data_IF_737964012707
#
_entry.id   IF_737964012707
#
_cell.length_a   1.000
_cell.length_b   1.000
_cell.length_c   1.000
_cell.angle_alpha   90.00
_cell.angle_beta   90.00
_cell.angle_gamma   90.00
#
_symmetry.space_group_name_H-M   'P 1'
#
loop_
_entity.id
_entity.type
_entity.pdbx_description
1 polymer ?
#
# COMPACT_ATOMS: atom_id res chain seq x y z
N UNK A 1 9.73 -31.80 5.01
CA UNK A 1 7.90 -31.48 5.49
C UNK A 1 8.22 -30.70 6.63
N UNK A 2 8.05 -29.31 6.32
CA UNK A 2 8.01 -27.92 6.79
C UNK A 2 6.61 -28.11 7.66
N UNK A 3 6.64 -27.91 9.23
CA UNK A 3 5.53 -27.65 9.50
C UNK A 3 5.02 -26.15 10.11
N UNK A 4 4.62 -25.68 9.09
CA UNK A 4 3.88 -24.72 9.10
C UNK A 4 3.99 -24.77 10.56
N UNK A 5 4.37 -23.37 10.99
CA UNK A 5 4.28 -22.53 12.48
C UNK A 5 3.07 -22.14 12.33
N UNK A 6 2.33 -23.18 13.43
CA UNK A 6 0.49 -22.36 13.92
C UNK A 6 0.88 -20.74 14.37
N UNK A 7 0.25 -19.68 14.03
CA UNK A 7 0.26 -18.68 14.49
C UNK A 7 -0.42 -18.49 15.32
N UNK A 8 -0.22 -18.03 16.46
CA UNK A 8 -0.92 -17.18 17.51
C UNK A 8 -2.41 -16.02 17.17
N UNK A 9 -3.91 -15.98 17.13
CA UNK A 9 -4.90 -14.67 16.81
C UNK A 9 -3.93 -13.90 16.52
N UNK A 10 -3.57 -12.77 17.42
CA UNK A 10 -2.97 -11.68 17.94
C UNK A 10 -1.18 -11.53 17.03
N UNK A 11 -0.91 -13.08 16.16
CA UNK A 11 0.35 -12.76 15.39
C UNK A 11 -0.40 -12.82 13.63
N UNK A 12 0.50 -12.22 12.86
CA UNK A 12 0.37 -12.05 11.31
C UNK A 12 2.10 -12.19 11.11
N UNK A 13 2.23 -13.04 10.09
CA UNK A 13 3.02 -12.90 8.75
C UNK A 13 3.36 -12.67 7.85
N UNK A 14 4.26 -11.68 7.37
CA UNK A 14 4.25 -10.95 6.36
C UNK A 14 5.62 -11.82 5.42
N UNK A 15 5.00 -12.30 3.88
CA UNK A 15 6.20 -12.92 3.45
C UNK A 15 6.49 -12.44 2.36
N UNK A 16 7.97 -12.07 2.07
CA UNK A 16 8.48 -11.34 0.62
C UNK A 16 8.60 -12.61 0.00
N UNK A 17 8.54 -12.82 -1.29
CA UNK A 17 8.82 -13.99 -2.73
C UNK A 17 9.88 -12.95 -3.41
N UNK A 18 11.23 -13.04 -3.65
CA UNK A 18 12.33 -11.79 -4.08
C UNK A 18 12.47 -13.30 -5.28
N UNK A 19 13.32 -12.41 -6.38
CA UNK A 19 14.62 -13.08 -7.01
C UNK A 19 15.85 -12.79 -6.64
N UNK A 20 16.44 -13.95 -5.94
CA UNK A 20 17.55 -13.71 -4.95
C UNK A 20 18.59 -13.24 -6.02
N UNK A 21 18.64 -13.50 -7.54
CA UNK A 21 19.57 -12.86 -8.11
C UNK A 21 19.39 -11.45 -8.52
N UNK A 22 18.59 -10.99 -8.17
CA UNK A 22 18.13 -9.10 -8.37
C UNK A 22 19.15 -8.57 -8.00
N UNK A 23 19.51 -7.47 -9.02
CA UNK A 23 20.44 -6.34 -8.17
C UNK A 23 19.72 -5.69 -7.08
N UNK A 24 19.98 -4.52 -5.65
CA UNK A 24 19.38 -3.44 -5.16
C UNK A 24 18.79 -4.37 -4.16
N UNK A 25 19.21 -5.16 -3.27
CA UNK A 25 18.16 -5.87 -1.89
C UNK A 25 17.61 -5.17 -1.28
N UNK A 26 18.65 -3.72 -1.28
CA UNK A 26 17.96 -2.78 -0.41
C UNK A 26 16.71 -2.43 -0.56
N UNK A 27 16.19 -2.41 -1.99
CA UNK A 27 14.83 -2.05 -2.08
C UNK A 27 13.86 -3.07 -0.69
N UNK A 28 14.21 -4.10 -1.02
CA UNK A 28 13.26 -4.81 -0.14
C UNK A 28 12.96 -4.76 1.15
N UNK A 29 13.90 -4.59 1.56
CA UNK A 29 14.09 -3.88 3.31
C UNK A 29 13.43 -2.87 3.50
N UNK A 30 13.86 -1.60 2.14
CA UNK A 30 13.03 -0.46 2.60
C UNK A 30 11.71 -0.52 2.28
N UNK A 31 11.23 -0.96 1.36
CA UNK A 31 9.70 -1.41 1.19
C UNK A 31 8.91 -2.38 2.76
N UNK A 32 9.97 -3.48 3.03
CA UNK A 32 9.21 -4.16 4.24
C UNK A 32 9.30 -3.09 5.58
N UNK A 33 10.03 -2.43 5.62
CA UNK A 33 10.12 -0.76 6.63
C UNK A 33 8.88 -0.14 6.12
N UNK A 34 8.49 0.44 5.27
CA UNK A 34 7.43 1.28 5.14
C UNK A 34 6.27 0.39 5.10
N UNK A 35 5.94 -0.79 5.24
CA UNK A 35 4.53 -1.69 4.85
C UNK A 35 4.75 -1.62 6.52
N UNK A 36 5.75 -1.98 7.78
CA UNK A 36 5.70 -1.98 8.75
C UNK A 36 4.75 -1.06 9.57
N UNK A 37 5.89 0.08 8.94
CA UNK A 37 5.12 1.78 9.30
C UNK A 37 3.82 2.00 8.96
N UNK A 38 3.08 1.27 8.24
CA UNK A 38 1.67 1.43 7.59
C UNK A 38 0.67 0.65 8.32
N UNK A 39 1.30 -0.65 9.00
CA UNK A 39 0.16 -1.45 9.48
C UNK A 39 0.56 -0.89 11.73
N UNK A 40 2.05 -0.11 11.46
CA UNK A 40 1.98 0.43 13.12
C UNK A 40 1.42 1.52 12.95
N UNK A 41 0.82 2.17 11.97
CA UNK A 41 -0.50 3.28 11.59
C UNK A 41 -1.36 3.01 11.61
N UNK A 42 -2.06 1.58 11.21
CA UNK A 42 -3.11 0.82 10.98
C UNK A 42 -3.48 0.29 12.25
N UNK A 43 -2.48 -0.11 13.30
CA UNK A 43 -2.77 -0.70 14.87
C UNK A 43 -3.27 0.48 15.36
N UNK A 44 -2.11 1.82 15.39
CA UNK A 44 -2.90 3.07 16.33
C UNK A 44 -4.17 3.46 16.01
N UNK A 45 -4.15 3.92 14.85
CA UNK A 45 -5.57 4.18 14.54
C UNK A 45 -6.77 3.11 14.54
N UNK A 46 -6.69 2.21 14.90
CA UNK A 46 -7.63 1.75 15.03
C UNK A 46 -7.83 1.46 16.59
N UNK A 47 -6.62 1.50 17.19
CA UNK A 47 -7.08 1.40 18.65
C UNK A 47 -7.52 2.60 19.47
N UNK A 48 -6.66 3.91 18.93
CA UNK A 48 -7.45 5.13 19.04
C UNK A 48 -9.33 5.32 19.24
N UNK A 49 -9.89 4.21 17.92
CA UNK A 49 -11.29 3.81 18.01
C UNK A 49 -11.82 3.29 19.73
N UNK A 50 -10.72 2.42 20.21
CA UNK A 50 -11.17 2.14 21.77
C UNK A 50 -10.75 2.68 22.65
N UNK A 51 -9.55 3.32 22.67
CA UNK A 51 -9.11 4.23 24.02
C UNK A 51 -7.97 5.12 23.65
N UNK A 52 -7.99 5.95 23.75
CA UNK A 52 -6.82 6.58 23.06
C UNK A 52 -5.49 6.78 23.63
N UNK A 53 -5.59 6.19 25.32
CA UNK A 53 -4.19 5.90 25.87
C UNK A 53 -3.43 4.86 25.80
N UNK A 54 -3.96 4.00 24.75
CA UNK A 54 -3.72 2.53 24.26
C UNK A 54 -2.49 2.34 23.40
N UNK A 55 -1.37 2.37 23.47
CA UNK A 55 -0.19 2.27 22.84
C UNK A 55 0.29 0.92 22.17
N UNK A 56 -0.43 0.80 20.86
CA UNK A 56 -0.52 -0.61 20.23
C UNK A 56 1.38 -0.65 19.75
N UNK A 57 1.91 -1.66 19.38
CA UNK A 57 3.49 -2.14 19.32
C UNK A 57 3.50 -3.36 18.42
N UNK A 58 4.03 -3.22 17.14
CA UNK A 58 4.42 -4.49 16.34
C UNK A 58 5.42 -5.32 16.37
N UNK A 59 5.76 -6.63 17.51
CA UNK A 59 6.65 -7.04 18.00
C UNK A 59 7.17 -8.34 16.70
N UNK A 60 8.68 -8.05 16.12
CA UNK A 60 9.51 -8.94 15.23
C UNK A 60 9.31 -10.35 16.69
N UNK A 61 8.34 -11.30 16.20
CA UNK A 61 8.56 -12.56 17.00
C UNK A 61 9.40 -14.01 16.21
N UNK A 62 9.72 -13.82 14.99
CA UNK A 62 10.63 -14.63 14.15
C UNK A 62 10.97 -14.49 13.09
N UNK A 63 12.13 -15.13 12.20
CA UNK A 63 12.24 -14.42 10.41
C UNK A 63 12.64 -15.73 9.97
N UNK A 64 11.83 -16.28 9.59
CA UNK A 64 11.94 -18.23 8.44
C UNK A 64 12.99 -18.03 7.50
N UNK A 65 13.91 -18.71 7.37
CA UNK A 65 14.98 -18.65 5.82
C UNK A 65 14.24 -19.36 4.86
N UNK A 66 14.57 -18.86 3.49
CA UNK A 66 14.09 -19.46 2.31
C UNK A 66 13.62 -18.16 1.54
N UNK A 67 12.36 -17.74 1.95
CA UNK A 67 11.54 -16.78 1.28
C UNK A 67 11.85 -15.42 2.31
N UNK A 68 11.74 -14.51 2.84
CA UNK A 68 11.63 -13.54 3.92
C UNK A 68 10.31 -13.78 4.33
N UNK A 69 10.01 -14.55 5.50
CA UNK A 69 9.10 -14.78 6.02
C UNK A 69 8.98 -14.10 7.46
N UNK A 70 8.41 -13.28 7.89
CA UNK A 70 8.62 -12.40 8.66
C UNK A 70 7.25 -12.83 9.58
N UNK A 71 7.92 -13.39 11.27
CA UNK A 71 5.87 -13.37 12.09
C UNK A 71 6.30 -12.24 13.15
N UNK A 72 5.26 -11.50 12.73
CA UNK A 72 5.10 -10.11 13.46
C UNK A 72 3.82 -10.54 14.85
N UNK A 73 3.61 -9.81 15.78
CA UNK A 73 2.67 -9.77 16.71
C UNK A 73 2.41 -8.32 16.63
N UNK A 74 0.98 -7.76 17.15
CA UNK A 74 0.11 -7.08 17.45
C UNK A 74 0.64 -7.06 19.35
N UNK A 75 1.34 -5.56 20.15
CA UNK A 75 1.32 -6.54 21.20
C UNK A 75 0.67 -4.50 21.72
N UNK A 76 -0.07 -4.29 23.19
CA UNK A 76 -0.50 -3.39 23.78
C UNK A 76 0.42 -3.45 24.85
N UNK A 77 1.29 -1.98 24.66
CA UNK A 77 2.33 -1.75 25.10
C UNK A 77 1.95 -1.81 27.29
N UNK A 78 0.99 -0.54 26.88
CA UNK A 78 0.09 -0.05 28.21
C UNK A 78 -0.96 -0.19 28.42
N UNK A 79 -1.87 -0.31 29.21
CA UNK A 79 -3.42 0.12 29.72
C UNK A 79 -3.30 1.00 30.81
N UNK A 80 -4.43 2.23 30.75
CA UNK A 80 -4.08 2.93 31.26
C UNK A 80 -5.36 2.93 32.70
N UNK A 81 -5.62 1.61 32.91
CA UNK A 81 -6.52 0.95 34.26
C UNK A 81 -6.27 -0.29 34.65
N UNK A 82 -5.52 -0.59 35.50
CA UNK A 82 -5.78 -1.57 36.37
C UNK A 82 -6.54 -2.84 36.25
N UNK A 83 -8.05 -1.80 36.10
CA UNK A 83 -8.78 -3.63 35.32
C UNK A 83 -9.07 -3.51 34.36
N UNK A 84 -8.22 -2.71 33.28
CA UNK A 84 -7.81 -3.54 31.86
C UNK A 84 -6.52 -4.43 31.84
N UNK A 85 -5.96 -4.77 32.70
CA UNK A 85 -3.99 -5.30 32.68
C UNK A 85 -4.53 -7.09 32.50
N UNK A 86 -5.75 -7.11 32.49
CA UNK A 86 -6.01 -8.11 32.09
C UNK A 86 -5.25 -9.08 31.01
N UNK A 87 -4.19 -10.33 30.74
CA UNK A 87 -3.85 -10.82 29.54
C UNK A 87 -4.97 -10.76 28.87
N UNK A 88 -6.26 -11.14 29.11
CA UNK A 88 -7.05 -11.02 28.31
C UNK A 88 -7.42 -9.87 27.56
N UNK A 89 -7.71 -8.96 27.69
CA UNK A 89 -7.60 -7.73 27.03
C UNK A 89 -6.72 -7.10 25.74
N UNK A 90 -5.58 -7.37 26.45
CA UNK A 90 -4.54 -7.16 25.21
C UNK A 90 -4.13 -8.03 24.36
N UNK A 91 -4.81 -9.72 24.93
CA UNK A 91 -5.08 -10.53 23.59
C UNK A 91 -6.37 -10.31 22.29
N UNK A 92 -7.34 -9.61 23.22
CA UNK A 92 -8.37 -9.43 22.77
C UNK A 92 -8.01 -8.33 21.86
N UNK A 93 -7.50 -7.22 21.54
CA UNK A 93 -7.20 -5.73 21.30
C UNK A 93 -6.19 -6.36 19.88
N UNK A 94 -4.98 -7.43 20.33
CA UNK A 94 -4.33 -7.64 19.34
C UNK A 94 -4.72 -8.63 18.47
N UNK A 95 -5.87 -9.27 18.45
CA UNK A 95 -6.43 -10.48 17.89
C UNK A 95 -7.57 -9.35 16.93
N UNK A 96 -7.95 -8.29 17.41
CA UNK A 96 -9.03 -7.60 16.57
C UNK A 96 -8.15 -6.57 15.71
N UNK A 97 -6.92 -6.29 16.15
CA UNK A 97 -5.75 -5.65 15.07
C UNK A 97 -5.92 -6.55 13.90
N UNK A 98 -5.01 -7.81 14.04
CA UNK A 98 -4.68 -8.77 12.76
C UNK A 98 -6.36 -8.61 12.12
N UNK A 99 -7.09 -9.26 12.81
CA UNK A 99 -8.42 -9.37 11.66
C UNK A 99 -8.84 -7.93 11.05
N UNK A 100 -8.94 -7.12 11.95
CA UNK A 100 -8.83 -5.37 10.73
C UNK A 100 -8.05 -5.78 10.04
N UNK A 101 -6.54 -5.88 9.75
CA UNK A 101 -5.90 -5.23 8.47
C UNK A 101 -6.25 -6.51 7.70
N UNK A 102 -6.25 -7.78 8.07
CA UNK A 102 -6.74 -8.67 7.22
C UNK A 102 -8.10 -8.41 6.30
N UNK A 103 -8.86 -7.74 7.42
CA UNK A 103 -10.10 -6.86 5.94
C UNK A 103 -9.67 -6.22 5.08
N UNK A 104 -9.09 -5.12 5.54
CA UNK A 104 -8.16 -3.70 4.81
C UNK A 104 -7.80 -4.70 3.61
N UNK A 105 -6.56 -5.64 4.31
CA UNK A 105 -5.71 -6.21 2.47
C UNK A 105 -7.23 -6.72 1.89
N UNK A 106 -8.05 -7.27 2.38
CA UNK A 106 -9.04 -8.31 1.36
C UNK A 106 -9.88 -6.85 0.91
N UNK A 107 -10.06 -5.59 1.44
CA UNK A 107 -10.62 -4.71 0.76
C UNK A 107 -10.06 -4.41 -0.56
N UNK A 108 -8.74 -3.95 -0.71
CA UNK A 108 -7.80 -3.47 -1.72
C UNK A 108 -7.17 -4.80 -2.52
N UNK A 109 -7.48 -6.11 -2.18
CA UNK A 109 -7.26 -7.33 -3.24
C UNK A 109 -8.30 -7.42 -4.06
N UNK A 110 -9.65 -6.67 -4.25
CA UNK A 110 -10.38 -6.23 -5.20
C UNK A 110 -9.68 -5.55 -6.59
N UNK A 111 -9.94 -6.35 -8.06
CA UNK A 111 -10.08 -5.72 -9.02
C UNK A 111 -10.87 -4.51 -9.29
N UNK A 112 -10.23 -3.54 -9.46
CA UNK A 112 -10.59 -2.01 -9.92
C UNK A 112 -10.31 -0.84 -8.92
N UNK A 113 -11.36 0.25 -9.11
CA UNK A 113 -11.51 1.01 -8.11
C UNK A 113 -12.27 0.49 -6.65
N UNK A 114 -11.82 0.98 -5.73
CA UNK A 114 -12.55 0.76 -4.76
C UNK A 114 -13.43 1.83 -4.41
N UNK A 115 -14.55 1.43 -4.49
CA UNK A 115 -15.68 2.12 -4.43
C UNK A 115 -16.41 2.80 -2.75
N UNK A 116 -17.52 3.08 -2.61
CA UNK A 116 -18.48 3.87 -1.71
C UNK A 116 -18.51 2.29 -1.06
N UNK A 117 -19.49 1.73 -1.38
CA UNK A 117 -20.38 0.87 -1.07
C UNK A 117 -19.30 -0.48 -1.21
N UNK A 118 -18.09 -0.55 -1.28
CA UNK A 118 -16.80 -1.30 -1.00
C UNK A 118 -15.94 -0.81 0.59
N UNK A 119 -16.01 0.81 0.76
CA UNK A 119 -16.03 1.04 2.19
C UNK A 119 -17.30 0.80 2.74
N UNK A 120 -18.60 0.93 2.96
CA UNK A 120 -19.56 0.64 3.62
C UNK A 120 -19.42 -0.83 4.09
N UNK A 121 -19.23 -2.01 2.95
CA UNK A 121 -18.96 -3.03 3.39
C UNK A 121 -18.02 -3.15 4.71
N UNK A 122 -16.41 -2.72 3.88
CA UNK A 122 -15.19 -2.77 5.13
C UNK A 122 -15.28 -2.40 6.47
N UNK A 123 -16.52 -1.37 6.57
CA UNK A 123 -16.45 -0.62 7.76
C UNK A 123 -17.14 -1.34 8.84
N UNK A 124 -18.51 -2.11 8.30
CA UNK A 124 -19.25 -3.38 8.50
C UNK A 124 -18.60 -4.50 8.89
N UNK A 125 -17.89 -4.83 8.05
CA UNK A 125 -16.62 -5.96 8.63
C UNK A 125 -15.67 -5.92 9.26
N UNK A 126 -15.14 -4.50 9.80
CA UNK A 126 -14.37 -4.02 11.06
C UNK A 126 -15.30 -3.98 12.14
N UNK A 127 -16.51 -3.80 11.82
CA UNK A 127 -17.37 -3.54 13.29
C UNK A 127 -18.34 -5.12 13.53
N UNK A 128 -18.06 -5.89 12.85
CA UNK A 128 -18.60 -6.94 12.68
C UNK A 128 -17.48 -7.72 13.76
N UNK A 129 -15.90 -7.60 13.29
CA UNK A 129 -14.12 -8.10 13.86
C UNK A 129 -14.56 -7.43 15.37
N UNK A 130 -14.94 -6.48 15.78
CA UNK A 130 -14.81 -5.93 16.76
C UNK A 130 -16.44 -6.51 17.64
N UNK A 131 -17.02 -6.98 17.55
CA UNK A 131 -17.87 -7.80 18.08
C UNK A 131 -17.62 -8.60 18.22
N UNK A 132 -17.20 -10.03 17.16
CA UNK A 132 -16.42 -11.00 17.52
C UNK A 132 -15.31 -11.44 18.71
N UNK A 133 -14.84 -10.15 18.68
CA UNK A 133 -13.61 -10.42 19.82
C UNK A 133 -14.01 -9.73 21.04
N UNK A 134 -14.57 -9.22 21.11
CA UNK A 134 -15.57 -8.72 22.00
C UNK A 134 -14.55 -7.03 22.66
N UNK A 135 -14.11 -6.69 21.56
CA UNK A 135 -13.63 -5.05 21.71
C UNK A 135 -14.63 -4.22 21.60
N UNK A 136 -15.92 -4.27 20.82
CA UNK A 136 -17.08 -3.42 21.32
C UNK A 136 -17.69 -2.89 22.76
N UNK A 137 -16.85 -4.36 23.61
CA UNK A 137 -17.49 -4.06 24.94
C UNK A 137 -16.87 -3.46 26.21
N UNK A 138 -15.25 -2.91 25.53
CA UNK A 138 -14.29 -2.59 26.06
C UNK A 138 -14.77 -1.30 26.69
N UNK A 139 -15.93 -0.42 26.18
CA UNK A 139 -16.06 1.17 27.24
C UNK A 139 -16.95 1.94 26.01
N UNK A 140 -15.59 2.13 24.96
CA UNK A 140 -15.56 3.46 24.18
C UNK A 140 -15.24 3.14 23.12
N UNK A 141 -15.37 2.03 22.10
CA UNK A 141 -15.56 1.40 20.81
C UNK A 141 -16.15 2.28 19.69
N UNK A 142 -15.31 2.90 19.32
CA UNK A 142 -15.91 3.94 17.85
C UNK A 142 -15.20 2.97 16.54
N UNK A 143 -16.20 3.25 15.72
CA UNK A 143 -16.22 2.94 14.02
C UNK A 143 -14.87 4.08 13.57
N UNK A 144 -14.22 3.18 12.83
CA UNK A 144 -12.74 3.91 12.68
C UNK A 144 -13.26 4.59 11.81
N UNK A 145 -12.54 6.12 11.14
CA UNK A 145 -12.92 7.05 10.52
C UNK A 145 -12.64 6.54 8.39
N UNK A 146 -13.85 6.50 7.04
CA UNK A 146 -13.47 6.65 6.32
C UNK A 146 -11.96 7.09 5.88
N UNK A 147 -11.28 8.50 6.31
CA UNK A 147 -10.12 8.96 5.66
C UNK A 147 -8.77 7.98 6.49
N UNK A 148 -9.71 7.54 7.71
CA UNK A 148 -8.23 6.48 8.37
C UNK A 148 -7.77 5.21 8.13
N UNK A 149 -8.50 4.80 7.16
CA UNK A 149 -8.97 3.70 6.29
C UNK A 149 -8.38 3.91 5.15
N UNK A 150 -8.37 4.92 4.05
CA UNK A 150 -7.99 5.11 3.29
C UNK A 150 -6.20 5.56 3.20
N UNK A 151 -5.91 6.39 4.62
CA UNK A 151 -4.69 6.59 4.50
C UNK A 151 -4.14 5.17 4.60
N UNK A 152 -4.62 4.30 5.90
CA UNK A 152 -4.00 2.77 6.25
C UNK A 152 -3.42 2.18 4.88
N UNK A 153 -4.27 2.23 3.99
CA UNK A 153 -4.18 1.06 2.42
C UNK A 153 -3.32 2.35 1.85
N UNK A 154 -3.22 3.50 1.37
CA UNK A 154 -2.13 4.00 1.22
C UNK A 154 -0.86 4.03 1.51
N UNK A 155 -0.65 3.83 2.82
CA UNK A 155 0.87 3.52 3.52
C UNK A 155 1.32 2.49 3.24
N UNK A 156 0.59 1.55 3.25
CA UNK A 156 0.50 0.17 3.07
C UNK A 156 0.45 -0.13 1.52
N UNK A 157 -0.05 0.07 0.66
CA UNK A 157 0.52 0.47 -0.91
C UNK A 157 1.76 1.20 -0.95
N UNK A 158 1.57 1.61 -0.35
CA UNK A 158 3.37 2.68 -0.49
C UNK A 158 4.72 2.36 -0.15
N UNK A 159 4.57 1.06 0.74
CA UNK A 159 4.88 -0.04 1.35
C UNK A 159 5.94 -0.92 -0.16
N UNK A 160 4.81 -1.58 -0.29
CA UNK A 160 4.90 -2.55 -2.07
C UNK A 160 5.69 -1.95 -2.80
N UNK A 161 5.16 -0.40 -2.90
CA UNK A 161 5.55 0.50 -4.25
C UNK A 161 7.30 0.42 -4.27
N UNK A 162 7.58 0.27 -2.79
CA UNK A 162 9.42 0.55 -2.92
C UNK A 162 9.84 -0.69 -3.56
N UNK A 163 9.44 -1.73 -4.05
CA UNK A 163 9.86 -2.87 -3.78
C UNK A 163 9.91 -3.26 -5.40
N UNK A 164 10.38 -4.10 -5.91
CA UNK A 164 10.53 -4.69 -7.44
C UNK A 164 9.49 -5.27 -7.92
N UNK A 165 8.99 -4.64 -9.31
CA UNK A 165 7.55 -5.44 -9.77
C UNK A 165 7.23 -7.35 -9.96
N UNK A 166 8.77 -7.32 -9.67
CA UNK A 166 8.52 -9.24 -9.76
C UNK A 166 8.68 -9.78 -7.93
N UNK A 167 8.93 -8.87 -6.93
CA UNK A 167 8.36 -9.12 -5.56
C UNK A 167 7.28 -9.50 -5.63
N UNK A 168 7.03 -10.47 -4.55
CA UNK A 168 5.31 -10.76 -4.46
C UNK A 168 5.31 -10.65 -3.03
N UNK A 169 4.16 -9.90 -2.06
CA UNK A 169 3.98 -10.11 -0.60
C UNK A 169 3.50 -9.73 -0.65
N UNK A 170 2.95 -11.33 0.51
CA UNK A 170 1.81 -11.71 1.09
C UNK A 170 1.29 -11.32 2.72
N UNK A 171 0.63 -11.00 2.80
CA UNK A 171 0.15 -10.71 4.83
C UNK A 171 -1.04 -12.64 4.77
N UNK A 172 -0.27 -13.21 5.89
CA UNK A 172 -1.03 -14.09 6.52
C UNK A 172 -1.33 -14.09 7.51
N UNK A 173 -2.58 -14.55 7.92
CA UNK A 173 -3.37 -14.72 9.38
C UNK A 173 -4.26 -15.82 9.77
N UNK A 174 -3.73 -16.02 11.28
CA UNK A 174 -5.19 -17.24 11.66
C UNK A 174 -6.78 -16.38 11.40
N UNK A 175 -7.77 -16.91 11.02
CA UNK A 175 -8.67 -15.91 10.57
C UNK A 175 -9.69 -17.70 10.43
N UNK A 176 -10.72 -17.60 11.23
CA UNK A 176 -11.50 -18.20 11.58
C UNK A 176 -10.81 -19.91 12.13
N UNK A 177 -10.26 -20.25 12.72
CA UNK A 177 -9.04 -21.53 12.80
C UNK A 177 -8.25 -21.93 11.62
N UNK A 178 -8.31 -21.08 10.69
CA UNK A 178 -7.88 -21.42 9.31
C UNK A 178 -6.62 -20.15 8.27
N UNK A 179 -5.34 -20.24 8.69
CA UNK A 179 -4.29 -19.80 8.31
C UNK A 179 -4.78 -19.50 6.74
N UNK A 180 -5.28 -17.87 6.49
CA UNK A 180 -5.96 -17.78 5.19
C UNK A 180 -4.46 -16.31 4.61
N UNK A 181 -4.16 -16.32 3.99
CA UNK A 181 -3.01 -15.60 3.06
C UNK A 181 -3.72 -14.68 1.70
N UNK A 182 -3.59 -13.46 1.62
CA UNK A 182 -3.70 -12.33 1.16
C UNK A 182 -2.52 -11.85 0.31
N UNK A 183 -2.40 -12.11 -0.86
CA UNK A 183 -1.59 -10.60 -1.82
C UNK A 183 -1.15 -9.37 -1.71
N UNK A 184 -0.70 -8.53 -1.30
CA UNK A 184 -0.83 -6.80 -1.30
C UNK A 184 0.04 -6.99 -2.65
N UNK A 185 -0.73 -5.69 -3.28
CA UNK A 185 -0.65 -5.01 -4.76
C UNK A 185 -0.32 -3.51 -4.14
N UNK A 186 0.80 -3.06 -5.01
CA UNK A 186 1.33 -1.88 -4.97
C UNK A 186 0.46 -1.08 -5.60
N UNK A 187 -0.61 -1.26 -6.05
CA UNK A 187 -1.23 -0.26 -6.64
C UNK A 187 -2.64 -0.15 -6.26
N UNK A 188 -2.97 0.80 -5.93
CA UNK A 188 -4.58 1.49 -4.62
C UNK A 188 -4.96 2.41 -5.48
N UNK A 189 -6.35 2.19 -5.77
CA UNK A 189 -7.28 3.06 -6.96
C UNK A 189 -8.34 2.89 -6.33
N UNK A 190 -8.95 4.13 -5.60
CA UNK A 190 -9.52 4.70 -4.63
C UNK A 190 -10.88 5.17 -5.81
N UNK A 191 -12.14 5.20 -5.70
CA UNK A 191 -13.04 5.69 -6.55
C UNK A 191 -12.88 7.34 -6.31
N UNK A 192 -12.88 8.42 -7.28
CA UNK A 192 -13.27 9.51 -7.05
C UNK A 192 -14.08 10.27 -6.27
N UNK A 193 -15.03 9.46 -6.34
CA UNK A 193 -16.11 10.16 -5.19
C UNK A 193 -16.13 9.90 -3.67
N UNK A 194 -15.27 8.60 -3.68
CA UNK A 194 -14.83 8.69 -1.76
C UNK A 194 -13.59 9.34 -1.87
N UNK A 195 -12.81 9.62 -2.57
CA UNK A 195 -12.16 10.34 -2.29
C UNK A 195 -11.88 12.00 -1.94
N UNK A 196 -12.79 12.88 -3.14
CA UNK A 196 -13.56 13.63 -2.72
C UNK A 196 -14.30 13.98 -1.44
N UNK A 197 -15.31 13.06 -0.91
CA UNK A 197 -15.79 12.44 0.53
C UNK A 197 -15.03 13.00 1.44
N UNK A 198 -13.83 12.69 1.74
CA UNK A 198 -13.38 12.79 2.83
C UNK A 198 -11.38 13.99 2.61
N UNK A 199 -11.61 14.53 1.37
CA UNK A 199 -10.58 15.48 1.08
C UNK A 199 -11.09 16.82 1.62
N UNK A 200 -10.39 17.48 2.78
CA UNK A 200 -10.28 18.79 2.64
C UNK A 200 -9.61 19.84 2.11
N UNK A 201 -8.52 19.62 1.82
CA UNK A 201 -7.22 20.48 1.37
C UNK A 201 -6.74 19.46 0.28
N UNK A 202 -6.32 20.42 -1.44
CA UNK A 202 -5.87 20.21 -2.05
C UNK A 202 -5.12 20.79 -2.77
N UNK A 203 -3.40 20.52 -2.30
CA UNK A 203 -2.16 20.94 -2.65
C UNK A 203 -1.96 20.80 -4.23
N UNK A 204 -1.85 21.65 -5.26
CA UNK A 204 -1.51 20.93 -6.74
C UNK A 204 0.03 21.90 -6.94
N UNK A 205 0.21 20.68 -7.62
CA UNK A 205 2.06 21.17 -7.87
C UNK A 205 2.16 21.13 -9.51
N UNK A 206 2.69 21.94 -10.23
CA UNK A 206 2.88 21.42 -11.83
C UNK A 206 4.46 21.90 -11.51
N UNK A 207 5.21 20.57 -12.74
CA UNK A 207 6.45 20.97 -12.64
C UNK A 207 7.03 19.98 -14.02
N UNK A 208 8.20 20.44 -14.73
CA UNK A 208 8.67 20.04 -16.07
C UNK A 208 9.19 18.94 -15.30
N UNK A 209 9.24 17.76 -15.69
CA UNK A 209 10.04 15.95 -15.06
C UNK A 209 10.25 15.39 -16.32
N UNK A 210 10.97 14.65 -15.76
CA UNK A 210 11.85 13.47 -17.06
C UNK A 210 10.94 11.73 -16.42
N UNK A 211 10.52 11.78 -17.16
CA UNK A 211 9.68 9.90 -16.62
C UNK A 211 10.41 9.09 -17.59
N UNK A 212 10.88 8.27 -17.03
CA UNK A 212 11.86 7.29 -17.85
C UNK A 212 10.57 5.49 -17.68
N UNK A 213 10.01 5.58 -19.24
CA UNK A 213 8.68 4.86 -19.68
C UNK A 213 9.04 3.44 -19.29
N UNK A 214 8.35 2.82 -18.18
CA UNK A 214 8.40 1.33 -17.71
C UNK A 214 7.54 0.28 -18.24
N UNK A 215 5.93 0.46 -18.70
CA UNK A 215 4.85 0.51 -19.47
C UNK A 215 4.10 1.49 -20.11
N UNK A 216 3.50 1.25 -21.27
CA UNK A 216 2.64 2.02 -21.84
C UNK A 216 1.28 0.89 -21.96
N UNK A 217 0.54 1.88 -21.78
CA UNK A 217 -1.09 1.41 -21.94
C UNK A 217 -1.44 1.79 -23.57
N UNK A 218 -2.19 1.09 -24.03
CA UNK A 218 -2.55 0.72 -25.62
C UNK A 218 -4.08 0.77 -25.98
N UNK A 219 -5.06 0.99 -24.90
CA UNK A 219 -6.12 0.80 -24.43
C UNK A 219 -7.10 1.79 -23.58
N UNK A 220 -7.72 2.99 -24.37
CA UNK A 220 -8.51 3.70 -23.63
C UNK A 220 -7.71 4.87 -22.71
N UNK A 221 -8.51 5.24 -21.75
CA UNK A 221 -7.67 6.40 -20.56
C UNK A 221 -6.78 5.61 -19.59
N UNK A 222 -6.02 4.71 -20.07
CA UNK A 222 -5.62 3.88 -18.79
C UNK A 222 -4.17 4.58 -18.51
N UNK A 223 -3.70 4.17 -17.28
CA UNK A 223 -2.65 5.06 -17.04
C UNK A 223 -1.02 4.21 -17.15
N UNK A 224 -0.32 5.06 -17.62
CA UNK A 224 1.09 4.63 -17.99
C UNK A 224 2.11 4.11 -16.69
N UNK A 225 3.03 3.30 -17.11
CA UNK A 225 3.79 3.73 -15.62
C UNK A 225 5.34 3.96 -15.93
N UNK A 226 5.56 4.89 -15.25
CA UNK A 226 6.81 5.56 -14.93
C UNK A 226 7.67 5.47 -14.24
N UNK A 227 9.05 5.83 -14.26
CA UNK A 227 10.28 6.11 -13.17
C UNK A 227 10.42 7.50 -12.91
N UNK A 228 10.97 7.53 -11.99
CA UNK A 228 11.69 8.66 -11.64
C UNK A 228 12.79 8.58 -10.23
N UNK A 229 13.83 8.37 -10.86
CA UNK A 229 15.01 8.13 -9.98
C UNK A 229 14.67 6.59 -9.21
N UNK A 230 14.12 6.31 -8.17
CA UNK A 230 14.12 5.39 -7.96
C UNK A 230 12.35 5.01 -7.91
N UNK A 231 11.29 5.79 -7.95
CA UNK A 231 9.73 5.91 -7.69
C UNK A 231 9.52 5.52 -8.69
N UNK A 232 8.63 4.74 -8.55
CA UNK A 232 7.39 4.34 -9.38
C UNK A 232 6.40 5.13 -9.57
N UNK A 233 5.94 5.67 -10.69
CA UNK A 233 5.10 6.57 -10.93
C UNK A 233 3.89 6.28 -11.97
N UNK A 234 2.54 5.86 -11.74
CA UNK A 234 1.57 5.70 -12.44
C UNK A 234 0.71 7.14 -12.98
N UNK A 235 0.67 7.08 -14.10
CA UNK A 235 -0.02 8.65 -14.58
C UNK A 235 -0.86 8.30 -15.71
N UNK A 236 -1.59 9.39 -15.93
CA UNK A 236 -2.63 9.70 -17.21
C UNK A 236 -1.71 10.93 -18.21
N UNK A 237 -2.11 10.38 -19.37
CA UNK A 237 -1.49 11.31 -20.35
C UNK A 237 -2.47 12.32 -20.80
N UNK A 238 -2.80 13.44 -20.22
CA UNK A 238 -4.21 14.33 -20.90
C UNK A 238 -3.59 15.42 -22.75
N UNK A 239 -1.98 15.03 -22.48
CA UNK A 239 -2.03 15.43 -24.25
C UNK A 239 -2.71 14.49 -25.39
N UNK A 240 -3.78 14.58 -25.52
CA UNK A 240 -4.83 13.82 -26.61
C UNK A 240 -3.24 14.00 -28.10
N UNK A 241 -3.44 15.70 -28.24
CA UNK A 241 -2.65 15.64 -29.46
C UNK A 241 -1.23 14.57 -29.37
N UNK A 242 -1.12 14.88 -28.45
CA UNK A 242 0.50 13.81 -28.90
C UNK A 242 -0.08 12.25 -28.22
N UNK A 243 -1.12 11.81 -27.43
CA UNK A 243 -1.35 10.33 -27.95
C UNK A 243 -1.83 10.14 -29.31
N UNK A 244 -2.47 10.91 -30.05
CA UNK A 244 -3.18 10.56 -31.09
C UNK A 244 -1.70 10.35 -32.34
N UNK A 245 -1.21 11.07 -32.10
CA UNK A 245 0.27 11.45 -33.49
C UNK A 245 0.87 10.17 -32.86
N UNK A 246 1.17 9.47 -31.48
CA UNK A 246 1.50 8.34 -30.85
C UNK A 246 0.76 7.00 -31.47
N UNK A 247 -0.42 7.09 -31.70
CA UNK A 247 -1.69 6.09 -31.94
C UNK A 247 -1.53 5.53 -33.77
N UNK A 248 -1.07 7.37 -34.31
CA UNK A 248 -0.45 7.36 -35.62
C UNK A 248 0.74 6.43 -36.02
N UNK A 249 1.12 5.95 -35.44
CA UNK A 249 3.12 5.81 -35.11
C UNK A 249 3.52 7.00 -36.25
N UNK A 250 3.34 8.09 -35.48
CA UNK A 250 4.24 9.19 -35.67
C UNK A 250 5.76 9.24 -34.92
N UNK A 251 5.17 9.06 -33.72
CA UNK A 251 6.05 9.07 -32.48
C UNK A 251 6.30 7.56 -32.26
N UNK A 252 7.65 7.47 -32.31
CA UNK A 252 8.36 5.95 -31.96
C UNK A 252 8.85 5.71 -30.46
N UNK A 253 8.36 4.77 -29.94
CA UNK A 253 8.84 4.94 -28.34
C UNK A 253 9.99 3.70 -28.27
N UNK A 254 10.79 3.31 -27.52
CA UNK A 254 11.77 2.12 -27.64
C UNK A 254 11.66 2.01 -25.90
N UNK A 255 12.42 0.48 -25.73
CA UNK A 255 12.76 0.69 -24.33
C UNK A 255 13.82 0.45 -23.95
N UNK A 256 13.50 1.83 -22.70
CA UNK A 256 14.47 2.52 -22.19
C UNK A 256 14.30 4.13 -22.64
N UNK A 257 13.29 4.45 -23.34
CA UNK A 257 12.87 5.84 -23.69
C UNK A 257 12.42 6.49 -22.17
N UNK A 258 12.82 7.95 -22.30
CA UNK A 258 11.87 8.76 -21.37
C UNK A 258 11.32 10.06 -22.00
N UNK A 259 10.15 10.35 -21.32
CA UNK A 259 9.03 11.76 -21.75
C UNK A 259 9.77 12.82 -20.92
N UNK A 260 10.23 13.73 -21.31
CA UNK A 260 9.99 15.45 -20.66
C UNK A 260 8.23 15.60 -20.82
N UNK A 261 8.29 15.93 -19.88
CA UNK A 261 6.51 16.46 -19.42
C UNK A 261 6.44 17.37 -18.55
N UNK A 262 5.32 18.05 -19.01
CA UNK A 262 4.95 18.93 -17.58
C UNK A 262 4.09 17.64 -17.09
N UNK A 263 4.03 17.34 -15.86
CA UNK A 263 3.37 16.67 -14.71
C UNK A 263 3.09 17.70 -13.64
N UNK A 264 1.41 17.51 -13.62
CA UNK A 264 0.77 17.90 -12.46
C UNK A 264 0.66 16.75 -11.35
N UNK A 265 0.86 17.27 -10.04
CA UNK A 265 0.70 16.05 -9.20
C UNK A 265 -0.30 16.69 -8.14
N UNK A 266 -1.23 16.52 -8.13
CA UNK A 266 -2.54 16.49 -7.08
C UNK A 266 -2.26 16.06 -5.80
N UNK A 267 -1.92 16.57 -4.55
CA UNK A 267 -1.99 15.55 -3.44
C UNK A 267 -3.10 16.63 -2.33
N UNK A 268 -4.14 15.21 -2.01
CA UNK A 268 -5.41 15.17 -1.59
C UNK A 268 -4.81 15.24 0.02
N UNK A 269 -5.14 16.10 1.11
CA UNK A 269 -5.20 15.98 2.76
C UNK A 269 -6.70 15.55 3.28
N UNK A 270 -6.49 15.02 4.16
CA UNK A 270 -7.33 15.15 5.38
C UNK A 270 -7.66 15.77 6.07
N UNK A 271 -8.82 16.07 7.21
CA UNK A 271 -9.16 16.91 8.56
C UNK A 271 -7.71 17.12 9.34
N UNK A 272 -7.02 15.65 9.31
CA UNK A 272 -5.78 16.27 10.29
C UNK A 272 -4.49 16.18 9.59
N UNK A 273 -4.92 17.04 8.17
CA UNK A 273 -3.62 17.15 6.98
C UNK A 273 -2.64 15.93 7.31
N UNK A 274 -2.85 14.64 6.99
CA UNK A 274 -2.86 13.16 6.60
C UNK A 274 -3.14 13.31 4.95
N UNK A 275 -1.94 12.78 4.60
CA UNK A 275 -2.07 12.56 2.85
C UNK A 275 -3.15 11.24 2.89
N UNK A 276 -3.99 11.63 2.12
CA UNK A 276 -5.17 10.31 1.69
C UNK A 276 -4.06 9.95 0.07
N UNK A 277 -3.94 11.01 -0.78
CA UNK A 277 -4.07 10.45 -1.89
C UNK A 277 -2.69 11.07 -2.69
N UNK A 278 -1.68 10.74 -3.89
CA UNK A 278 -1.38 11.25 -4.60
C UNK A 278 -1.78 10.74 -5.93
N UNK A 279 -2.08 12.10 -7.00
CA UNK A 279 -2.26 11.47 -7.81
C UNK A 279 -1.50 12.58 -9.33
N UNK A 280 -1.15 11.97 -10.26
CA UNK A 280 -0.11 12.27 -11.60
C UNK A 280 -0.80 12.19 -12.59
N UNK A 281 -0.83 13.28 -12.92
CA UNK A 281 -1.23 13.80 -14.45
C UNK A 281 -0.66 14.23 -15.28
N UNK A 282 0.34 13.61 -16.67
CA UNK A 282 0.70 14.36 -17.34
C UNK A 282 -0.15 15.11 -18.39
N UNK A 283 -0.15 16.81 -18.21
CA UNK A 283 -0.72 17.90 -18.99
C UNK A 283 -0.31 17.79 -20.25
N UNK A 284 1.29 17.90 -20.55
CA UNK A 284 1.89 18.01 -21.56
C UNK A 284 3.42 17.09 -21.91
N UNK A 285 3.47 16.56 -23.20
CA UNK A 285 4.41 16.17 -23.73
C UNK A 285 5.62 16.71 -24.48
N UNK A 286 6.49 16.95 -23.96
CA UNK A 286 7.63 18.35 -24.05
C UNK A 286 8.31 17.81 -25.37
N UNK A 287 9.21 16.95 -25.11
CA UNK A 287 10.32 15.40 -25.88
C UNK A 287 10.01 14.52 -25.12
N UNK A 288 10.66 13.65 -26.36
CA UNK A 288 10.70 11.68 -26.37
C UNK A 288 12.30 12.12 -26.32
N UNK A 289 12.94 11.64 -25.14
CA UNK A 289 14.42 11.19 -25.08
C UNK A 289 14.75 9.81 -25.31
N UNK A 290 15.70 10.13 -26.26
CA UNK A 290 16.15 8.45 -26.39
C UNK A 290 17.15 7.87 -25.35
N UNK A 291 17.18 6.81 -25.03
CA UNK A 291 18.53 6.31 -24.32
C UNK A 291 19.23 6.18 -25.37
N UNK A 292 20.91 6.70 -25.37
CA UNK A 292 22.02 6.63 -26.23
C UNK A 292 22.68 5.12 -26.21
N UNK A 293 22.46 4.38 -26.76
CA UNK A 293 22.70 3.22 -26.65
C UNK A 293 24.30 3.13 -26.44
N UNK A 294 25.39 2.82 -25.57
CA UNK A 294 26.71 2.86 -25.74
C UNK A 294 27.25 1.59 -26.51
N UNK A 295 27.98 1.76 -27.85
CA UNK A 295 28.45 0.55 -28.36
C UNK A 295 29.17 -0.05 -27.26
N UNK A 296 28.80 -1.86 -27.22
CA UNK A 296 29.08 -2.52 -26.64
C UNK A 296 30.92 -2.53 -27.11
N UNK A 297 31.42 -1.85 -25.98
CA UNK A 297 32.98 -2.39 -26.58
C UNK A 297 33.20 -3.73 -26.81
N UNK A 298 33.46 -4.06 -28.01
CA UNK A 298 34.15 -5.64 -28.13
C UNK A 298 34.90 -5.64 -27.44
N UNK A 299 35.81 -6.32 -26.01
CA UNK A 299 36.79 -6.63 -25.96
C UNK A 299 37.29 -8.07 -26.52
N UNK A 300 37.61 -7.96 -27.56
CA UNK A 300 38.63 -8.90 -28.20
C UNK A 300 39.69 -8.36 -28.24
N UNK A 301 40.67 -9.27 -27.63
CA UNK A 301 42.21 -9.40 -27.72
C UNK A 301 42.67 -9.63 -26.64
#
# INVERSE_FOLDING_TARGET
VDMEKQLETNQFCITVDYDKNASKPEQIFLGIAKLIEGFQYTDRELVGCIAKEIEPVIMLDDVEQGSIRMILRSVIESLPDEGLERCDVKRIIGTFLVKAKYAILKAMDKKGAISEQAFDTLELEISKQAQETGVSELGCYTEPKRETLITSMALISDGVSKMRETDRVQFGAEIENELKAIQIGSELDIDEAVTKSVTQEEITNIQVVILKIQKVAFIGNSKWEFRIGKNKISAHIEDEAWLERYKAGQITLIPGDSLKVEMKETMQYAKNHELICSVSQIIKVLSVIHEEKQPSSQLFS
#
